data_IF_342791131937
#
_entry.id   IF_342791131937
#
_cell.length_a   1.000
_cell.length_b   1.000
_cell.length_c   1.000
_cell.angle_alpha   90.00
_cell.angle_beta   90.00
_cell.angle_gamma   90.00
#
_symmetry.space_group_name_H-M   'P 1'
#
loop_
_entity.id
_entity.type
_entity.pdbx_description
1 polymer ?
#
# COMPACT_ATOMS: atom_id res chain seq x y z
N UNK A 1 -15.27 -11.49 -1.62
CA UNK A 1 -14.53 -11.15 -3.17
C UNK A 1 -13.25 -11.93 -3.48
N UNK A 2 -12.99 -12.66 -4.30
CA UNK A 2 -12.02 -13.23 -4.76
C UNK A 2 -11.35 -12.07 -5.73
N UNK A 3 -9.72 -12.10 -5.33
CA UNK A 3 -9.27 -11.23 -6.43
C UNK A 3 -7.75 -12.78 -7.60
N UNK A 4 -7.49 -11.80 -8.45
CA UNK A 4 -6.56 -13.18 -8.77
C UNK A 4 -5.01 -12.29 -9.44
N UNK A 5 -4.45 -12.54 -8.92
CA UNK A 5 -3.19 -11.13 -9.52
C UNK A 5 -2.79 -11.44 -11.23
N UNK A 6 -2.13 -10.49 -11.61
CA UNK A 6 -1.94 -11.06 -13.09
C UNK A 6 -0.77 -12.19 -12.85
N UNK A 7 -1.28 -12.88 -14.45
CA UNK A 7 0.02 -14.04 -15.06
C UNK A 7 1.41 -13.15 -14.93
N UNK A 8 2.12 -14.15 -13.78
CA UNK A 8 3.39 -13.95 -13.72
C UNK A 8 4.26 -13.29 -12.62
N UNK A 9 2.92 -12.02 -12.60
CA UNK A 9 3.24 -11.03 -11.11
C UNK A 9 2.47 -10.75 -10.31
N UNK A 10 2.76 -10.56 -9.16
CA UNK A 10 2.43 -10.96 -7.84
C UNK A 10 1.90 -9.16 -6.98
N UNK A 11 1.13 -8.37 -7.73
CA UNK A 11 0.68 -7.18 -7.62
C UNK A 11 1.70 -6.22 -7.80
N UNK A 12 2.12 -4.96 -7.11
CA UNK A 12 2.69 -3.89 -6.97
C UNK A 12 3.97 -3.29 -5.68
N UNK A 13 4.49 -3.12 -5.79
CA UNK A 13 5.70 -2.36 -4.65
C UNK A 13 5.99 -1.26 -4.58
N UNK A 14 5.95 -0.27 -3.95
CA UNK A 14 7.10 0.96 -4.04
C UNK A 14 8.33 1.01 -3.84
N UNK A 15 9.59 1.08 -5.10
CA UNK A 15 10.37 1.09 -5.29
C UNK A 15 11.06 2.90 -5.12
N UNK A 16 12.45 2.61 -4.62
CA UNK A 16 13.34 3.47 -4.77
C UNK A 16 13.56 3.48 -6.13
N UNK A 17 13.32 4.74 -6.94
CA UNK A 17 13.91 5.09 -8.55
C UNK A 17 14.66 5.71 -8.99
N UNK A 18 14.99 6.79 -7.83
CA UNK A 18 16.06 7.87 -7.45
C UNK A 18 17.59 7.57 -8.65
N UNK A 19 17.86 8.73 -9.43
CA UNK A 19 18.39 8.45 -10.16
C UNK A 19 19.86 9.01 -9.31
N UNK A 20 21.32 8.74 -9.43
CA UNK A 20 22.25 8.68 -8.90
C UNK A 20 22.83 10.30 -8.58
N UNK A 21 22.97 11.14 -8.18
CA UNK A 21 23.17 12.84 -8.10
C UNK A 21 22.20 13.58 -7.87
N UNK A 22 21.10 12.64 -8.29
CA UNK A 22 19.60 13.75 -8.48
C UNK A 22 19.08 13.93 -7.21
N UNK A 23 18.52 15.85 -6.42
CA UNK A 23 17.59 15.58 -5.51
C UNK A 23 16.66 15.28 -6.16
N UNK A 24 15.97 14.86 -5.58
CA UNK A 24 14.28 14.86 -5.77
C UNK A 24 13.82 15.89 -5.27
N UNK A 25 12.54 16.71 -5.76
CA UNK A 25 11.95 18.10 -6.20
C UNK A 25 10.63 17.47 -5.45
N UNK A 26 9.97 16.60 -5.20
CA UNK A 26 9.09 15.81 -5.54
C UNK A 26 9.03 13.77 -5.06
N UNK A 27 8.61 13.59 -3.74
CA UNK A 27 8.64 12.16 -3.28
C UNK A 27 8.23 11.12 -4.94
N UNK A 28 7.55 11.73 -5.51
CA UNK A 28 7.22 10.82 -6.80
C UNK A 28 8.24 10.85 -8.00
N UNK A 29 9.09 11.51 -7.70
CA UNK A 29 10.43 11.41 -8.79
C UNK A 29 11.59 10.23 -8.40
N UNK A 30 11.50 10.44 -7.13
CA UNK A 30 12.30 9.41 -6.09
C UNK A 30 12.14 7.81 -6.42
N UNK A 31 10.44 7.80 -6.73
CA UNK A 31 9.97 6.40 -6.25
C UNK A 31 9.59 5.66 -7.36
N UNK A 32 9.01 4.90 -7.85
CA UNK A 32 8.01 4.19 -8.79
C UNK A 32 7.46 2.58 -8.57
N UNK A 33 6.16 2.35 -8.45
CA UNK A 33 5.69 0.98 -8.25
C UNK A 33 6.38 0.63 -9.59
N UNK A 34 6.56 -0.65 -8.76
CA UNK A 34 7.38 -2.02 -9.99
C UNK A 34 6.57 -3.70 -9.23
N UNK A 35 6.78 -4.29 -9.95
CA UNK A 35 5.99 -5.59 -9.92
C UNK A 35 6.46 -6.72 -8.29
N UNK A 36 5.89 -6.58 -7.77
CA UNK A 36 6.46 -7.03 -6.38
C UNK A 36 6.49 -8.86 -6.39
N UNK A 37 7.52 -8.89 -5.56
CA UNK A 37 8.18 -10.37 -6.05
C UNK A 37 6.35 -11.06 -4.80
N UNK A 38 6.77 -12.50 -4.86
CA UNK A 38 5.73 -13.22 -4.15
C UNK A 38 5.61 -13.08 -2.72
N UNK A 39 6.56 -13.11 -2.18
CA UNK A 39 6.72 -12.82 -0.95
C UNK A 39 6.10 -11.55 -0.41
N UNK A 40 6.61 -10.44 -1.05
CA UNK A 40 6.57 -8.65 -0.86
C UNK A 40 4.96 -8.81 -1.17
N UNK A 41 4.27 -9.65 -1.62
CA UNK A 41 3.22 -9.51 -1.96
C UNK A 41 2.65 -10.43 -0.52
N UNK A 42 2.95 -11.24 -0.21
CA UNK A 42 2.29 -11.95 1.41
C UNK A 42 2.49 -10.79 2.00
N UNK A 43 3.79 -10.59 2.26
CA UNK A 43 3.95 -9.66 3.48
C UNK A 43 3.16 -8.24 3.25
N UNK A 44 2.63 -7.67 2.33
CA UNK A 44 1.46 -6.65 2.13
C UNK A 44 -0.05 -7.21 3.02
N UNK A 45 0.26 -8.64 2.30
CA UNK A 45 -1.93 -8.82 2.87
C UNK A 45 -1.10 -8.78 4.38
N UNK A 46 -0.63 -9.22 4.99
CA UNK A 46 -0.34 -9.45 6.60
C UNK A 46 -0.02 -8.10 7.16
N UNK A 47 0.31 -7.37 6.28
CA UNK A 47 0.68 -5.78 6.96
C UNK A 47 -0.90 -5.30 6.78
N UNK A 48 -1.13 -5.32 5.78
CA UNK A 48 -3.08 -4.87 5.41
C UNK A 48 -3.90 -5.34 6.92
N UNK A 49 -3.53 -7.19 7.08
CA UNK A 49 -4.72 -7.29 8.02
C UNK A 49 -4.17 -6.87 9.43
N UNK A 50 -3.10 -6.91 9.76
CA UNK A 50 -2.40 -6.26 11.08
C UNK A 50 -2.66 -4.72 11.43
N UNK A 51 -2.54 -4.42 10.38
CA UNK A 51 -2.90 -2.35 10.67
C UNK A 51 -4.08 -1.91 10.60
N UNK A 52 -4.78 -2.68 9.64
CA UNK A 52 -6.59 -1.97 9.10
C UNK A 52 -7.75 -3.11 9.71
N UNK A 53 -7.63 -4.48 10.38
CA UNK A 53 -7.70 -5.30 10.51
C UNK A 53 -8.85 -5.80 9.72
N UNK A 54 -8.30 -5.73 8.44
CA UNK A 54 -9.21 -6.89 7.26
C UNK A 54 -8.91 -8.16 7.15
N UNK A 55 -10.03 -8.85 6.43
CA UNK A 55 -9.55 -10.49 6.69
C UNK A 55 -9.26 -10.59 5.10
N UNK A 56 -7.79 -10.23 4.39
CA UNK A 56 -6.95 -10.38 3.57
C UNK A 56 -6.58 -11.70 3.96
N UNK A 57 -6.88 -13.31 3.13
CA UNK A 57 -6.55 -14.21 2.73
C UNK A 57 -6.07 -14.50 1.26
N UNK A 58 -4.94 -15.93 1.80
CA UNK A 58 -4.61 -15.85 0.33
C UNK A 58 -4.81 -17.97 0.60
N UNK A 59 -5.40 -17.62 -0.93
CA UNK A 59 -6.03 -19.25 -0.94
C UNK A 59 -5.44 -20.06 -1.94
N UNK A 60 -3.95 -19.49 -2.75
CA UNK A 60 -3.12 -20.97 -3.03
C UNK A 60 -2.92 -20.53 -4.58
N UNK A 61 -2.29 -21.32 -5.07
CA UNK A 61 -1.77 -20.41 -6.85
C UNK A 61 -2.85 -20.91 -7.86
N UNK A 62 -2.79 -20.40 -8.66
CA UNK A 62 -3.75 -20.99 -10.04
C UNK A 62 -2.36 -20.57 -11.30
N UNK A 63 -1.99 -22.15 -11.82
CA UNK A 63 -1.27 -21.46 -13.13
C UNK A 63 -1.90 -21.25 -14.58
N UNK A 64 -1.35 -20.35 -15.30
CA UNK A 64 -2.35 -19.38 -16.17
C UNK A 64 -1.53 -19.40 -17.05
N UNK A 65 -1.50 -19.27 -19.09
CA UNK A 65 -0.67 -19.38 -20.12
C UNK A 65 0.30 -18.53 -19.12
N UNK A 66 0.36 -17.40 -18.79
CA UNK A 66 1.86 -16.60 -18.90
C UNK A 66 2.40 -16.54 -17.35
N UNK A 67 1.85 -17.59 -17.02
CA UNK A 67 2.60 -17.84 -15.27
C UNK A 67 2.03 -17.96 -14.06
N UNK A 68 2.31 -18.33 -13.43
CA UNK A 68 1.14 -18.45 -11.96
C UNK A 68 1.24 -17.06 -11.41
N UNK A 69 -0.52 -17.27 -10.69
CA UNK A 69 -0.69 -16.39 -9.84
C UNK A 69 -1.45 -16.60 -8.80
N UNK A 70 -1.75 -15.72 -7.75
CA UNK A 70 -2.00 -15.66 -6.52
C UNK A 70 -3.68 -15.36 -6.61
N UNK A 71 -4.53 -16.14 -5.83
CA UNK A 71 -5.68 -16.65 -5.67
C UNK A 71 -6.03 -15.78 -4.09
N UNK A 72 -6.72 -14.71 -4.09
CA UNK A 72 -6.49 -13.80 -2.38
C UNK A 72 -8.39 -13.86 -2.48
N UNK A 73 -8.75 -14.03 -1.74
CA UNK A 73 -9.72 -13.54 -0.96
C UNK A 73 -9.66 -12.08 0.35
N UNK A 74 -10.86 -11.11 0.32
CA UNK A 74 -10.94 -10.24 1.17
C UNK A 74 -12.19 -9.39 0.93
N UNK A 75 -12.59 -8.98 2.29
CA UNK A 75 -14.10 -8.97 2.36
C UNK A 75 -14.99 -8.07 1.58
N UNK A 76 -15.99 -8.11 1.11
CA UNK A 76 -16.33 -7.00 0.26
C UNK A 76 -17.15 -5.68 0.63
N UNK A 77 -16.33 -4.31 0.90
CA UNK A 77 -17.08 -3.40 1.32
C UNK A 77 -17.85 -2.63 0.41
N UNK A 78 -19.25 -2.42 1.55
CA UNK A 78 -20.12 -1.79 0.11
C UNK A 78 -19.96 -0.30 0.99
N UNK A 79 -20.19 0.93 0.92
CA UNK A 79 -20.17 2.01 1.33
C UNK A 79 -19.84 3.42 0.34
N UNK A 80 -19.45 4.55 1.20
CA UNK A 80 -19.38 5.27 0.40
C UNK A 80 -18.02 5.66 -0.35
N UNK A 81 -17.57 6.37 -1.14
CA UNK A 81 -16.29 7.46 -1.26
C UNK A 81 -16.26 8.18 0.23
N UNK A 82 -14.82 8.10 0.85
CA UNK A 82 -14.22 9.37 1.91
C UNK A 82 -14.00 9.98 1.62
N UNK A 83 -13.90 11.48 1.99
CA UNK A 83 -13.13 12.49 1.59
C UNK A 83 -11.22 12.53 2.23
N UNK A 84 -11.00 13.60 0.94
CA UNK A 84 -9.76 13.01 1.57
C UNK A 84 -8.88 13.46 3.09
N UNK A 85 -9.88 14.50 3.27
CA UNK A 85 -9.53 14.97 5.09
C UNK A 85 -9.93 13.86 5.96
N UNK A 86 -11.13 13.44 5.65
CA UNK A 86 -11.60 12.03 6.28
C UNK A 86 -10.40 10.99 6.42
N UNK A 87 -10.09 10.58 5.31
CA UNK A 87 -8.56 9.73 4.91
C UNK A 87 -7.34 10.29 5.67
N UNK A 88 -6.86 11.19 5.56
CA UNK A 88 -6.19 11.98 6.36
C UNK A 88 -6.04 11.96 8.04
N UNK A 89 -7.07 12.59 8.62
CA UNK A 89 -7.31 12.41 9.78
C UNK A 89 -7.93 10.51 10.74
N UNK A 90 -7.77 10.10 9.11
CA UNK A 90 -8.08 8.00 9.94
C UNK A 90 -6.33 7.71 9.51
N UNK A 91 -5.50 8.36 9.11
CA UNK A 91 -4.72 7.42 9.00
C UNK A 91 -3.47 8.48 10.18
N UNK A 92 -3.46 9.74 10.62
CA UNK A 92 -3.44 10.79 11.70
C UNK A 92 -3.33 10.00 13.19
N UNK A 93 -5.09 9.48 13.29
CA UNK A 93 -5.40 8.73 13.94
C UNK A 93 -4.49 6.96 14.35
N UNK A 94 -4.09 6.79 13.48
CA UNK A 94 -2.91 5.84 13.16
C UNK A 94 -1.45 5.68 13.20
N UNK A 95 -1.51 6.97 13.68
CA UNK A 95 -0.32 7.03 13.69
C UNK A 95 1.14 7.60 13.01
N UNK A 96 0.36 7.68 12.26
CA UNK A 96 0.80 7.90 10.12
C UNK A 96 0.88 9.62 10.15
N UNK A 97 2.32 9.77 9.65
CA UNK A 97 2.19 11.67 8.66
C UNK A 97 2.26 11.23 7.47
N UNK A 98 1.71 12.37 6.72
CA UNK A 98 1.57 12.39 5.53
C UNK A 98 3.14 12.76 4.69
N UNK A 99 3.26 12.53 3.66
CA UNK A 99 4.48 12.92 2.94
C UNK A 99 4.28 13.34 1.96
N UNK A 100 4.12 14.51 2.22
CA UNK A 100 4.49 15.87 1.17
C UNK A 100 2.67 15.78 0.83
N UNK A 101 2.57 16.14 -0.67
CA UNK A 101 1.22 16.14 -1.29
C UNK A 101 0.83 14.60 -1.94
N UNK A 102 1.62 13.91 -2.00
CA UNK A 102 1.53 12.40 -2.43
C UNK A 102 0.24 12.15 -1.46
N UNK A 103 -0.32 10.83 -2.13
CA UNK A 103 -1.65 9.59 -1.62
C UNK A 103 -0.25 8.70 -0.29
N UNK A 104 0.58 9.36 0.08
CA UNK A 104 1.67 8.50 0.97
C UNK A 104 1.36 9.17 2.16
N UNK A 105 1.94 8.00 3.34
CA UNK A 105 2.11 8.41 4.93
C UNK A 105 3.09 7.17 5.27
N UNK A 106 3.67 7.60 6.40
CA UNK A 106 4.73 7.15 7.31
C UNK A 106 4.39 7.09 8.71
N UNK A 107 4.94 6.32 9.39
CA UNK A 107 4.83 5.95 10.67
C UNK A 107 6.40 5.50 11.15
N UNK A 108 7.09 6.45 11.66
CA UNK A 108 8.09 6.30 12.29
C UNK A 108 8.54 5.30 13.59
N UNK A 109 7.27 5.23 14.14
CA UNK A 109 7.51 3.82 15.52
C UNK A 109 8.05 2.53 15.10
N UNK A 110 7.75 1.98 13.52
CA UNK A 110 8.07 0.96 13.12
C UNK A 110 8.22 0.87 11.68
N UNK A 111 8.88 2.28 11.56
CA UNK A 111 9.60 2.09 9.92
C UNK A 111 8.41 2.08 8.63
N UNK A 112 7.38 2.12 8.86
CA UNK A 112 6.48 1.83 8.14
C UNK A 112 5.66 2.44 7.31
N UNK A 113 5.52 2.11 5.96
CA UNK A 113 4.91 3.41 5.21
C UNK A 113 3.59 2.85 4.16
N UNK A 114 2.99 3.32 3.60
CA UNK A 114 1.52 3.08 3.14
C UNK A 114 1.67 3.94 2.19
N UNK A 115 1.48 3.48 0.56
CA UNK A 115 1.17 4.10 -0.51
C UNK A 115 0.34 3.83 -1.19
N UNK A 116 -0.30 4.69 -1.83
CA UNK A 116 -1.45 4.48 -2.84
C UNK A 116 -3.01 4.62 -2.50
N UNK A 117 -2.46 5.74 -1.16
CA UNK A 117 -3.42 6.00 -0.06
C UNK A 117 -4.31 6.89 -0.61
N UNK A 118 -5.13 6.78 -2.13
CA UNK A 118 -5.92 8.08 -2.68
C UNK A 118 -7.20 6.73 -2.25
N UNK A 119 -8.58 8.45 -2.51
CA UNK A 119 -9.89 8.07 -2.55
C UNK A 119 -10.60 7.60 -2.67
N UNK A 120 -9.63 6.50 -3.64
CA UNK A 120 -10.47 5.21 -4.79
C UNK A 120 -10.05 3.95 -3.91
N UNK A 121 -8.87 3.75 -3.09
CA UNK A 121 -8.74 2.09 -2.79
C UNK A 121 -9.51 2.60 -0.86
N UNK A 122 -10.36 3.85 -0.79
CA UNK A 122 -10.86 3.31 0.44
C UNK A 122 -12.01 3.58 0.13
N UNK A 123 -12.92 2.53 1.44
CA UNK A 123 -14.70 3.01 1.25
C UNK A 123 -14.81 3.19 2.72
N UNK A 124 -15.52 4.33 3.01
CA UNK A 124 -16.43 4.95 3.80
C UNK A 124 -17.50 3.77 4.62
N UNK A 125 -17.41 3.15 5.71
CA UNK A 125 -18.13 2.26 6.03
C UNK A 125 -18.24 2.63 7.54
N UNK A 126 -19.56 2.79 7.86
CA UNK A 126 -20.24 3.65 9.31
C UNK A 126 -19.19 4.74 9.63
N UNK A 127 -18.92 5.79 8.65
CA UNK A 127 -18.32 6.55 9.13
C UNK A 127 -16.71 6.42 9.18
N UNK A 128 -16.38 5.47 9.43
CA UNK A 128 -15.01 5.11 8.79
C UNK A 128 -14.21 4.60 8.05
N UNK A 129 -13.29 5.65 7.18
CA UNK A 129 -12.24 5.14 6.53
C UNK A 129 -11.78 3.91 6.42
N UNK A 130 -12.42 3.20 5.69
CA UNK A 130 -11.12 1.23 5.37
C UNK A 130 -10.96 1.26 3.99
N UNK A 131 -9.30 1.03 4.28
CA UNK A 131 -8.66 0.84 3.29
C UNK A 131 -8.75 -0.37 2.48
N UNK A 132 -8.52 -0.49 1.42
CA UNK A 132 -8.94 -2.06 0.90
C UNK A 132 -7.61 -2.44 -0.80
N UNK A 133 -6.92 -1.67 -0.39
CA UNK A 133 -6.09 -1.63 -1.77
C UNK A 133 -4.88 -0.70 -1.62
N UNK A 134 -4.85 -0.71 -0.32
CA UNK A 134 -3.41 0.67 0.01
C UNK A 134 -1.81 -0.49 -0.06
N UNK A 135 -0.78 -0.19 0.20
CA UNK A 135 0.72 -0.17 -0.13
C UNK A 135 1.01 -0.47 0.99
N UNK A 136 0.89 -1.18 2.11
CA UNK A 136 1.39 -1.00 2.99
C UNK A 136 3.23 -1.57 2.95
N UNK A 137 4.27 -1.32 3.26
CA UNK A 137 5.70 -1.51 3.53
C UNK A 137 6.69 -1.52 4.50
N UNK A 138 7.03 -2.07 5.36
CA UNK A 138 8.55 -1.29 5.93
C UNK A 138 9.32 -1.10 5.15
N UNK A 139 10.20 0.07 5.56
CA UNK A 139 10.97 0.87 4.64
C UNK A 139 12.48 0.78 5.73
N UNK A 140 13.41 0.79 5.14
CA UNK A 140 14.61 1.19 6.01
C UNK A 140 15.82 1.85 4.69
N UNK A 141 17.19 1.60 5.91
CA UNK A 141 18.22 2.29 5.52
C UNK A 141 17.76 3.50 4.09
N UNK A 142 18.06 3.64 2.82
CA UNK A 142 18.05 5.13 1.89
C UNK A 142 16.79 5.11 1.98
N UNK A 143 15.75 4.19 1.87
CA UNK A 143 14.70 4.67 1.19
C UNK A 143 13.63 5.49 2.87
N UNK A 144 14.09 4.59 3.84
CA UNK A 144 13.46 5.49 4.84
C UNK A 144 13.92 7.17 5.63
N UNK A 145 15.30 6.99 5.05
CA UNK A 145 15.79 8.38 4.81
C UNK A 145 15.62 9.22 3.95
N UNK A 146 15.26 9.03 2.63
CA UNK A 146 14.70 9.42 2.06
C UNK A 146 12.67 9.86 2.51
N UNK A 147 12.02 9.30 2.83
CA UNK A 147 10.86 9.57 3.33
C UNK A 147 10.75 10.38 4.55
N UNK A 148 12.15 10.46 5.25
CA UNK A 148 12.28 11.68 6.75
C UNK A 148 12.68 13.05 6.16
N UNK A 149 13.00 13.23 4.55
CA UNK A 149 12.77 14.33 4.38
C UNK A 149 11.63 14.99 4.16
N UNK A 150 10.58 14.85 3.94
CA UNK A 150 8.89 15.27 3.74
C UNK A 150 8.29 15.20 5.37
#
# INVERSE_FOLDING_TARGET
MIKITYPGQFGLRMRLTLKPGVLPSRLSEAMGLMPATPLEYLDRLALHNELFGDDMNFLGLVRQEKGWSFVTSQIFLRGEKPSITQIAAFMTGNGFRKLGDENAYFRESDHLAVFDAHARNFVLVDGVPVPFDVLPQHVSGRFEALLGLW
#
